data_IF_400596099660
#
_entry.id   IF_400596099660
#
_cell.length_a   1.000
_cell.length_b   1.000
_cell.length_c   1.000
_cell.angle_alpha   90.00
_cell.angle_beta   90.00
_cell.angle_gamma   90.00
#
_symmetry.space_group_name_H-M   'P 1'
#
loop_
_entity.id
_entity.type
_entity.pdbx_description
1 polymer ?
#
# COMPACT_ATOMS: atom_id res chain seq x y z
N UNK A 1 10.28 4.78 -20.88
CA UNK A 1 10.02 6.34 -20.63
C UNK A 1 10.37 6.84 -21.83
N UNK A 2 9.05 8.06 -21.69
CA UNK A 2 9.09 8.69 -23.03
C UNK A 2 9.45 9.68 -23.34
N UNK A 3 9.60 10.38 -24.60
CA UNK A 3 10.34 11.70 -25.25
C UNK A 3 10.08 12.73 -23.64
N UNK A 4 8.82 13.11 -23.56
CA UNK A 4 8.78 14.02 -23.09
C UNK A 4 9.26 14.08 -21.67
N UNK A 5 9.11 12.82 -20.71
CA UNK A 5 10.21 12.88 -19.26
C UNK A 5 11.42 12.68 -19.25
N UNK A 6 12.03 12.18 -20.17
CA UNK A 6 13.46 12.61 -20.77
C UNK A 6 13.79 14.31 -21.04
N UNK A 7 13.16 14.69 -21.44
CA UNK A 7 13.30 16.29 -21.96
C UNK A 7 13.59 17.10 -20.84
N UNK A 8 12.14 16.72 -20.03
CA UNK A 8 12.04 17.66 -18.81
C UNK A 8 13.29 17.26 -17.73
N UNK A 9 13.69 16.25 -17.54
CA UNK A 9 14.92 15.76 -16.73
C UNK A 9 16.13 16.00 -17.31
N UNK A 10 16.66 16.46 -18.57
CA UNK A 10 17.63 16.73 -19.15
C UNK A 10 17.54 18.50 -18.78
N UNK A 11 15.91 19.14 -18.86
CA UNK A 11 15.90 20.69 -18.62
C UNK A 11 16.23 20.96 -17.46
N UNK A 12 16.18 20.14 -16.42
CA UNK A 12 16.50 20.20 -14.78
C UNK A 12 18.09 19.53 -14.72
N UNK A 13 18.36 19.28 -15.30
CA UNK A 13 20.17 18.85 -14.95
C UNK A 13 19.69 17.46 -14.42
N UNK A 14 18.97 16.61 -14.33
CA UNK A 14 18.53 15.62 -13.74
C UNK A 14 19.46 14.55 -14.44
N UNK A 15 20.61 13.87 -13.95
CA UNK A 15 21.39 12.80 -14.53
C UNK A 15 20.51 11.60 -14.40
N UNK A 16 20.09 10.90 -15.57
CA UNK A 16 19.33 9.64 -15.72
C UNK A 16 20.14 8.60 -15.70
N UNK A 17 19.70 7.91 -14.74
CA UNK A 17 20.50 6.01 -14.78
C UNK A 17 19.65 5.20 -15.33
N UNK A 18 20.04 4.21 -15.59
CA UNK A 18 19.03 2.80 -16.29
C UNK A 18 19.39 1.92 -15.90
N UNK A 19 18.57 0.70 -15.14
CA UNK A 19 18.95 -0.55 -14.25
C UNK A 19 19.30 -1.24 -16.16
N UNK A 20 20.48 -2.30 -15.44
CA UNK A 20 20.92 -3.29 -16.38
C UNK A 20 19.80 -4.16 -17.57
N UNK A 21 19.73 -4.71 -18.62
CA UNK A 21 18.59 -5.11 -19.13
C UNK A 21 18.44 -6.56 -18.49
N UNK A 22 17.29 -6.93 -18.51
CA UNK A 22 17.23 -8.49 -18.05
C UNK A 22 17.86 -8.73 -16.57
N UNK A 23 18.22 -7.95 -15.78
CA UNK A 23 19.05 -8.12 -14.49
C UNK A 23 17.78 -8.01 -13.53
N UNK A 24 17.37 -9.56 -12.86
CA UNK A 24 16.85 -9.87 -11.66
C UNK A 24 17.24 -8.55 -10.50
N UNK A 25 17.03 -8.31 -9.86
CA UNK A 25 17.29 -7.64 -8.26
C UNK A 25 18.26 -6.07 -8.45
N UNK A 26 18.44 -5.74 -9.66
CA UNK A 26 18.82 -4.82 -10.07
C UNK A 26 18.57 -3.54 -9.16
N UNK A 27 17.48 -3.39 -8.72
CA UNK A 27 16.91 -2.26 -8.04
C UNK A 27 16.11 -2.80 -6.88
N UNK A 28 16.40 -3.54 -6.27
CA UNK A 28 16.35 -4.77 -5.08
C UNK A 28 15.89 -4.21 -4.19
N UNK A 29 15.85 -2.42 -3.57
CA UNK A 29 15.18 -1.88 -2.89
C UNK A 29 14.12 -1.56 -2.92
N UNK A 30 14.54 -0.70 -4.48
CA UNK A 30 13.02 -0.63 -4.71
C UNK A 30 11.93 -1.55 -5.23
N UNK A 31 11.80 -2.75 -5.41
CA UNK A 31 11.77 -4.07 -6.09
C UNK A 31 11.27 -4.43 -4.53
N UNK A 32 11.80 -4.28 -3.38
CA UNK A 32 11.34 -4.67 -1.98
C UNK A 32 10.47 -4.29 -1.47
N UNK A 33 10.00 -2.60 -1.88
CA UNK A 33 9.02 -1.76 -1.35
C UNK A 33 7.81 -2.25 -2.31
N UNK A 34 7.64 -2.81 -3.56
CA UNK A 34 6.42 -2.50 -4.34
C UNK A 34 6.57 -4.37 -4.51
N UNK A 35 7.58 -5.04 -4.04
CA UNK A 35 6.89 -6.77 -4.74
C UNK A 35 6.50 -7.34 -3.73
N UNK A 36 5.46 -8.91 -3.92
CA UNK A 36 4.65 -9.36 -3.06
C UNK A 36 5.10 -10.21 -1.51
N UNK A 37 6.78 -10.46 -1.50
CA UNK A 37 6.71 -11.32 -0.41
C UNK A 37 7.46 -10.56 0.36
N UNK A 38 7.54 -9.17 0.61
CA UNK A 38 7.83 -8.29 1.50
C UNK A 38 6.78 -6.85 0.91
N UNK A 39 5.85 -7.23 0.36
CA UNK A 39 5.11 -5.90 -0.35
C UNK A 39 4.69 -5.15 0.30
N UNK A 40 5.34 -4.35 1.36
CA UNK A 40 3.95 -4.14 2.50
C UNK A 40 3.29 -2.89 2.25
N UNK A 41 3.76 -1.90 1.98
CA UNK A 41 3.84 -0.30 1.81
C UNK A 41 2.95 -0.37 0.16
N UNK A 42 4.04 -0.18 -0.82
CA UNK A 42 3.11 0.62 -2.08
C UNK A 42 1.38 -0.45 -2.66
N UNK A 43 2.14 -1.38 -3.24
CA UNK A 43 0.96 -2.21 -3.53
C UNK A 43 -0.63 -2.34 -2.63
N UNK A 44 0.04 -2.12 -1.23
CA UNK A 44 -0.57 -2.42 0.28
C UNK A 44 -1.19 -1.31 0.30
N UNK A 45 -1.17 -0.18 -0.01
CA UNK A 45 -1.70 0.66 -0.29
C UNK A 45 -2.44 1.05 -1.08
N UNK A 46 -2.00 1.46 -2.08
CA UNK A 46 -2.43 1.98 -3.80
C UNK A 46 -3.17 0.57 -4.61
N UNK A 47 -2.95 -0.28 -4.11
CA UNK A 47 -3.71 -1.19 -4.87
C UNK A 47 -3.23 -1.18 -6.20
N UNK A 48 -4.58 -2.23 -7.25
CA UNK A 48 -3.81 -2.46 -8.78
C UNK A 48 -4.27 -1.79 -9.26
N UNK A 49 -5.15 -0.66 -9.21
CA UNK A 49 -6.53 0.41 -10.09
C UNK A 49 -5.57 1.32 -10.71
N UNK A 50 -6.27 0.94 -12.35
CA UNK A 50 -6.05 2.08 -12.80
C UNK A 50 -5.89 3.47 -12.73
N UNK A 51 -4.98 4.59 -12.48
CA UNK A 51 -4.68 5.80 -11.97
C UNK A 51 -4.64 6.27 -13.08
N UNK A 52 -5.23 7.73 -13.41
CA UNK A 52 -4.66 8.61 -14.70
C UNK A 52 -5.18 10.10 -14.19
N UNK A 53 -4.65 11.35 -14.66
CA UNK A 53 -5.16 12.67 -14.67
C UNK A 53 -3.81 12.95 -13.12
N UNK A 54 -4.26 14.41 -13.02
CA UNK A 54 -4.08 15.49 -12.09
C UNK A 54 -4.00 14.93 -10.64
N UNK A 55 -5.50 14.78 -11.01
CA UNK A 55 -6.67 14.36 -9.55
C UNK A 55 -5.89 13.22 -8.82
N UNK A 56 -5.83 12.29 -9.41
CA UNK A 56 -5.67 10.88 -9.27
C UNK A 56 -4.03 11.12 -9.01
N UNK A 57 -3.12 11.89 -9.12
CA UNK A 57 -1.81 11.79 -8.51
C UNK A 57 -1.84 12.97 -7.55
N UNK A 58 -2.76 14.01 -7.17
CA UNK A 58 -3.28 14.70 -6.23
C UNK A 58 -3.50 13.79 -4.99
N UNK A 59 -4.15 13.23 -4.94
CA UNK A 59 -5.04 11.52 -4.15
C UNK A 59 -3.71 10.79 -3.65
N UNK A 60 -2.89 10.68 -4.80
CA UNK A 60 -1.57 9.27 -4.42
C UNK A 60 -0.65 10.12 -3.53
N UNK A 61 -0.57 11.62 -4.02
CA UNK A 61 0.51 12.40 -3.24
C UNK A 61 -0.16 12.41 -1.53
N UNK A 62 -0.91 12.81 -1.36
CA UNK A 62 -1.75 12.90 0.00
C UNK A 62 -1.55 11.45 0.68
N UNK A 63 -2.11 10.16 0.04
CA UNK A 63 -1.45 9.14 0.80
C UNK A 63 -0.26 8.85 1.13
N UNK A 64 0.46 9.14 0.19
CA UNK A 64 2.30 8.72 0.24
C UNK A 64 2.53 10.03 1.27
N UNK A 65 2.06 10.98 1.67
CA UNK A 65 2.15 12.30 2.65
C UNK A 65 1.75 11.95 4.06
N UNK A 66 0.85 11.25 4.10
CA UNK A 66 0.47 10.57 5.75
C UNK A 66 1.53 9.41 5.92
N UNK A 67 0.95 8.35 4.69
CA UNK A 67 1.76 6.75 4.82
C UNK A 67 2.95 6.99 4.88
N UNK A 68 4.36 7.50 4.78
CA UNK A 68 5.47 7.87 5.02
C UNK A 68 5.36 8.26 6.57
N UNK A 69 4.92 8.72 7.33
CA UNK A 69 4.79 9.19 8.57
C UNK A 69 4.59 7.90 9.06
N UNK A 70 2.92 6.99 9.55
CA UNK A 70 2.81 6.38 9.60
C UNK A 70 3.50 5.35 9.82
N UNK A 71 4.35 5.11 8.46
CA UNK A 71 4.70 3.35 8.17
C UNK A 71 6.18 4.06 9.23
N UNK A 72 6.75 5.02 9.09
CA UNK A 72 8.36 5.33 9.46
C UNK A 72 8.26 5.56 11.41
N UNK A 73 6.88 5.79 11.83
CA UNK A 73 7.27 6.40 12.99
C UNK A 73 5.93 5.77 14.14
N UNK A 74 5.30 4.53 13.12
CA UNK A 74 4.41 3.69 14.50
C UNK A 74 4.20 2.69 13.62
N UNK A 75 5.10 1.96 12.58
CA UNK A 75 4.82 0.81 12.05
C UNK A 75 5.84 0.38 12.82
N UNK A 76 6.25 -0.87 13.16
CA UNK A 76 7.20 -1.84 14.46
C UNK A 76 7.74 -2.82 12.18
N UNK A 77 8.73 -2.53 12.10
CA UNK A 77 9.20 -3.67 11.06
C UNK A 77 10.28 -4.42 11.51
N UNK A 78 10.28 -6.05 11.05
CA UNK A 78 11.41 -7.13 11.58
C UNK A 78 12.62 -6.85 10.44
N UNK A 79 13.67 -6.96 10.57
CA UNK A 79 14.74 -6.60 9.56
C UNK A 79 15.94 -7.73 10.04
N UNK A 80 16.38 -8.23 8.87
CA UNK A 80 16.86 -9.89 8.95
C UNK A 80 18.25 -9.24 9.58
N UNK A 81 18.70 -9.59 10.72
CA UNK A 81 19.84 -10.20 11.00
C UNK A 81 20.80 -11.13 10.42
N UNK A 82 20.55 -11.60 10.37
CA UNK A 82 21.38 -12.91 9.72
C UNK A 82 20.58 -13.51 8.72
N UNK A 83 21.24 -14.46 7.92
CA UNK A 83 20.27 -15.60 6.72
C UNK A 83 21.82 -16.42 7.08
N UNK A 84 21.71 -18.23 7.06
CA UNK A 84 22.51 -19.57 6.54
C UNK A 84 21.67 -19.74 6.20
N UNK A 85 23.04 -20.86 5.08
CA UNK A 85 21.91 -21.75 4.35
C UNK A 85 22.67 -22.86 4.59
N UNK A 86 22.42 -24.04 4.85
CA UNK A 86 22.71 -25.36 5.01
C UNK A 86 21.88 -26.49 3.65
N UNK A 87 22.36 -27.05 2.70
CA UNK A 87 21.77 -27.15 1.63
C UNK A 87 20.53 -26.39 1.15
N UNK A 88 19.26 -27.53 1.22
CA UNK A 88 17.74 -26.75 0.58
C UNK A 88 17.58 -25.81 1.98
N UNK A 89 17.89 -26.20 3.13
CA UNK A 89 17.54 -25.14 4.18
C UNK A 89 18.00 -23.36 4.46
N UNK A 90 16.98 -23.09 4.75
CA UNK A 90 17.45 -21.44 4.88
C UNK A 90 17.04 -20.85 6.52
N UNK A 91 17.93 -20.67 7.48
CA UNK A 91 17.47 -20.40 8.88
C UNK A 91 17.72 -19.07 8.54
N UNK A 92 16.81 -17.91 9.52
CA UNK A 92 16.92 -16.43 9.08
C UNK A 92 16.62 -16.05 10.90
N UNK A 93 17.40 -15.33 11.23
CA UNK A 93 17.39 -14.47 12.45
C UNK A 93 17.37 -13.14 12.13
N UNK A 94 16.25 -12.71 12.89
CA UNK A 94 15.57 -11.36 12.83
C UNK A 94 15.89 -10.81 14.20
N UNK A 95 16.35 -9.17 13.37
CA UNK A 95 16.07 -7.95 15.21
C UNK A 95 14.93 -8.05 15.62
N UNK A 96 14.90 -7.70 16.99
CA UNK A 96 13.88 -7.06 17.47
C UNK A 96 13.10 -6.13 16.56
N UNK A 97 11.36 -6.30 16.99
CA UNK A 97 10.70 -5.48 15.83
C UNK A 97 10.77 -3.74 16.90
N UNK A 98 11.11 -3.03 15.77
CA UNK A 98 11.04 -2.01 16.07
C UNK A 98 10.97 -0.74 14.59
N UNK A 99 10.64 0.36 14.89
CA UNK A 99 10.22 1.25 13.96
C UNK A 99 11.44 1.67 12.66
N UNK A 100 10.98 1.99 11.40
CA UNK A 100 12.24 2.84 11.02
C UNK A 100 12.72 3.73 11.62
N UNK A 101 11.94 4.76 12.70
CA UNK A 101 12.62 5.98 13.44
C UNK A 101 13.19 5.42 14.10
N UNK A 102 12.98 4.62 15.68
CA UNK A 102 13.74 4.03 16.23
C UNK A 102 15.10 3.68 16.34
N UNK A 103 14.91 2.74 14.88
CA UNK A 103 16.27 2.16 14.09
C UNK A 103 17.12 3.60 14.05
N UNK A 104 16.37 4.68 13.54
CA UNK A 104 17.34 5.76 13.10
C UNK A 104 17.63 6.64 13.78
N UNK A 105 17.35 6.52 15.49
CA UNK A 105 17.05 7.25 16.72
C UNK A 105 18.26 6.60 17.33
N UNK A 106 18.83 5.10 16.99
CA UNK A 106 19.44 4.29 17.72
C UNK A 106 20.53 4.33 16.78
N UNK A 107 21.01 4.62 16.06
CA UNK A 107 21.85 4.52 15.07
C UNK A 107 23.15 5.59 15.08
N UNK A 108 24.50 4.79 15.28
CA UNK A 108 25.52 6.12 16.06
C UNK A 108 26.01 7.07 14.70
N UNK A 109 26.02 6.55 13.28
CA UNK A 109 26.50 7.77 12.77
C UNK A 109 24.91 9.12 12.09
N UNK A 110 23.81 8.92 12.49
CA UNK A 110 23.49 10.04 12.47
C UNK A 110 23.43 11.05 13.51
N UNK A 111 23.43 12.47 12.77
CA UNK A 111 23.75 13.67 13.90
C UNK A 111 22.60 13.87 14.75
N UNK A 112 23.11 14.35 16.14
CA UNK A 112 22.04 14.77 17.05
C UNK A 112 20.66 15.50 16.57
N UNK A 113 21.40 16.46 15.99
CA UNK A 113 20.42 17.50 15.48
C UNK A 113 19.34 16.90 14.43
N UNK A 114 19.43 15.70 13.85
CA UNK A 114 18.72 15.02 13.13
C UNK A 114 17.54 14.09 13.62
N UNK A 115 18.38 13.26 15.03
CA UNK A 115 17.62 12.67 15.88
C UNK A 115 16.51 13.62 16.76
N UNK A 116 17.28 14.45 17.22
CA UNK A 116 16.00 15.89 17.48
C UNK A 116 15.07 16.29 16.85
N UNK A 117 14.97 16.45 15.58
CA UNK A 117 14.39 16.91 14.79
C UNK A 117 13.22 15.70 14.68
N UNK A 118 13.59 14.41 14.44
CA UNK A 118 12.49 13.17 14.52
C UNK A 118 11.84 13.61 15.67
N UNK A 119 12.51 13.49 16.98
CA UNK A 119 11.85 13.40 18.09
C UNK A 119 10.85 14.41 18.29
N UNK A 120 11.16 15.90 17.61
CA UNK A 120 10.24 16.80 17.67
C UNK A 120 8.85 16.45 16.64
N UNK A 121 9.18 16.06 15.34
CA UNK A 121 8.26 15.84 14.30
C UNK A 121 7.19 14.75 14.98
N UNK A 122 7.99 13.89 15.76
CA UNK A 122 7.12 12.49 16.35
C UNK A 122 5.94 12.80 17.21
N UNK A 123 6.01 13.75 18.38
CA UNK A 123 5.67 14.39 19.69
C UNK A 123 4.45 15.23 18.71
N UNK A 124 4.48 15.34 17.14
CA UNK A 124 3.59 16.01 16.42
C UNK A 124 2.56 15.30 16.06
N UNK A 125 2.79 14.24 15.86
CA UNK A 125 2.06 13.29 15.02
C UNK A 125 0.96 12.12 15.94
N UNK A 126 0.15 12.31 15.42
CA UNK A 126 -1.26 11.43 15.52
C UNK A 126 -1.48 9.78 14.77
N UNK A 127 -1.35 9.32 15.26
CA UNK A 127 -1.79 7.59 14.41
C UNK A 127 -2.78 7.59 13.79
N UNK A 128 -3.52 8.49 14.47
CA UNK A 128 -5.21 7.72 14.31
C UNK A 128 -6.07 8.67 12.73
N UNK A 129 -5.60 10.01 13.21
CA UNK A 129 -5.27 11.30 12.34
C UNK A 129 -4.87 10.47 10.98
N UNK A 130 -3.64 10.26 11.28
CA UNK A 130 -2.58 9.56 9.87
C UNK A 130 -3.77 8.60 9.06
N UNK A 131 -4.20 7.62 10.17
CA UNK A 131 -4.46 6.23 9.29
C UNK A 131 -6.05 6.96 8.89
N UNK A 132 -6.64 7.74 9.22
CA UNK A 132 -7.61 8.35 8.64
C UNK A 132 -7.61 9.05 7.38
N UNK A 133 -6.94 9.82 7.92
CA UNK A 133 -6.30 10.40 6.07
C UNK A 133 -5.98 9.67 4.83
N UNK A 134 -5.07 8.29 5.92
CA UNK A 134 -5.10 7.40 4.58
C UNK A 134 -6.69 6.45 4.14
N UNK A 135 -7.25 6.45 5.14
CA UNK A 135 -8.13 5.56 4.49
C UNK A 135 -9.07 5.83 3.52
N UNK A 136 -9.53 7.96 3.89
CA UNK A 136 -9.49 8.94 2.70
C UNK A 136 -9.13 8.71 2.04
N UNK A 137 -7.92 8.93 1.27
CA UNK A 137 -7.03 8.70 0.30
C UNK A 137 -7.40 7.40 -0.41
N UNK A 138 -7.43 6.34 -0.01
CA UNK A 138 -7.54 5.62 -0.06
C UNK A 138 -9.13 5.09 -0.74
N UNK A 139 -9.85 5.57 -0.58
CA UNK A 139 -11.63 5.91 -1.15
C UNK A 139 -11.70 6.60 -2.52
N UNK A 140 -10.83 8.06 -1.66
CA UNK A 140 -11.05 8.38 -3.49
C UNK A 140 -9.82 7.87 -4.61
N UNK A 141 -8.92 7.30 -4.21
CA UNK A 141 -8.12 6.59 -5.19
C UNK A 141 -8.88 5.32 -5.90
N UNK A 142 -9.83 4.60 -4.79
CA UNK A 142 -10.62 3.29 -5.40
C UNK A 142 -11.46 4.22 -6.67
N UNK A 143 -12.11 5.53 -5.93
CA UNK A 143 -13.36 5.81 -6.81
C UNK A 143 -13.05 6.51 -8.45
N UNK A 144 -11.45 7.01 -8.20
CA UNK A 144 -11.04 7.34 -9.17
C UNK A 144 -11.23 5.96 -10.02
N UNK A 145 -10.47 4.74 -9.76
CA UNK A 145 -10.25 3.50 -10.52
C UNK A 145 -11.14 2.82 -10.79
N UNK A 146 -12.37 2.38 -10.12
CA UNK A 146 -13.68 2.40 -10.52
C UNK A 146 -14.70 2.93 -11.60
N UNK A 147 -14.29 4.57 -11.55
CA UNK A 147 -15.25 5.40 -12.11
C UNK A 147 -14.69 6.58 -12.68
N UNK A 148 -13.21 6.80 -13.28
CA UNK A 148 -12.68 7.69 -13.22
C UNK A 148 -12.62 9.18 -12.56
N UNK A 149 -12.24 9.98 -12.35
CA UNK A 149 -12.27 11.40 -11.67
C UNK A 149 -13.68 12.10 -12.27
N UNK A 150 -13.77 11.96 -11.07
CA UNK A 150 -15.96 12.99 -11.25
C UNK A 150 -15.61 14.23 -11.26
N UNK A 151 -16.27 14.79 -11.95
CA UNK A 151 -16.01 16.48 -11.76
C UNK A 151 -16.28 17.27 -10.87
N UNK A 152 -17.16 16.86 -9.94
CA UNK A 152 -17.85 17.27 -8.59
C UNK A 152 -17.53 16.33 -7.58
N UNK A 153 -16.50 17.04 -6.76
CA UNK A 153 -16.13 16.54 -6.03
C UNK A 153 -17.00 17.19 -4.47
N UNK A 154 -17.79 16.23 -3.65
CA UNK A 154 -18.23 16.81 -2.64
C UNK A 154 -17.02 17.09 -1.76
N UNK A 155 -17.24 18.54 -0.87
CA UNK A 155 -16.33 19.01 0.11
C UNK A 155 -16.40 17.90 0.88
N UNK A 156 -15.11 17.15 1.09
CA UNK A 156 -14.64 16.25 2.52
C UNK A 156 -14.72 17.17 3.49
N UNK A 157 -16.09 16.82 3.69
CA UNK A 157 -16.37 17.79 5.14
C UNK A 157 -15.31 16.77 6.35
N UNK A 158 -15.03 17.76 7.17
CA UNK A 158 -13.97 16.98 8.12
C UNK A 158 -14.53 15.73 8.87
N UNK A 159 -13.68 14.63 8.65
CA UNK A 159 -14.79 13.36 9.54
C UNK A 159 -14.00 13.40 10.63
N UNK A 160 -15.28 13.62 11.69
CA UNK A 160 -14.92 13.61 13.15
C UNK A 160 -13.95 12.34 13.79
N UNK A 161 -12.66 12.77 13.80
CA UNK A 161 -12.24 11.45 14.55
C UNK A 161 -12.46 10.31 15.52
N UNK A 162 -13.71 11.36 16.32
CA UNK A 162 -13.96 10.32 17.12
C UNK A 162 -15.23 9.36 16.63
N UNK A 163 -15.92 9.35 15.20
CA UNK A 163 -16.49 8.71 14.80
C UNK A 163 -16.23 7.88 13.99
N UNK A 164 -14.48 8.31 13.49
CA UNK A 164 -13.75 7.34 12.95
C UNK A 164 -12.87 6.49 13.63
N UNK A 165 -12.77 6.16 14.91
CA UNK A 165 -12.30 5.98 15.74
C UNK A 165 -13.33 4.74 16.38
N UNK A 166 -14.74 5.41 16.87
CA UNK A 166 -15.32 3.91 16.98
C UNK A 166 -15.88 3.38 15.67
N UNK A 167 -15.64 3.26 14.57
CA UNK A 167 -15.70 2.58 13.08
C UNK A 167 -14.69 1.65 13.01
N UNK A 168 -13.49 2.01 13.41
CA UNK A 168 -11.99 0.86 13.82
C UNK A 168 -12.75 -0.19 14.66
N UNK A 169 -13.74 -0.19 15.70
CA UNK A 169 -13.82 -0.94 16.44
C UNK A 169 -14.63 -2.16 15.61
N UNK A 170 -15.70 -1.86 14.84
CA UNK A 170 -15.84 -2.90 14.03
C UNK A 170 -15.45 -3.57 13.02
N UNK A 171 -14.23 -2.65 12.19
CA UNK A 171 -13.64 -3.14 10.97
C UNK A 171 -12.87 -4.58 10.91
N UNK A 172 -12.93 -5.05 11.91
CA UNK A 172 -12.34 -6.41 11.73
C UNK A 172 -13.30 -7.35 11.45
N UNK A 173 -14.14 -7.38 11.29
CA UNK A 173 -15.77 -7.98 11.11
C UNK A 173 -16.25 -7.44 9.79
N UNK A 174 -15.65 -6.39 9.23
CA UNK A 174 -15.86 -6.28 7.79
C UNK A 174 -14.70 -6.89 7.14
N UNK A 175 -13.99 -7.43 7.19
CA UNK A 175 -12.81 -8.18 6.57
C UNK A 175 -11.55 -6.88 5.93
N UNK A 176 -11.26 -7.02 4.79
CA UNK A 176 -10.41 -6.09 4.26
C UNK A 176 -11.28 -4.66 4.41
N UNK A 177 -10.54 -3.60 5.04
CA UNK A 177 -10.47 -1.89 5.44
C UNK A 177 -10.61 -1.42 4.84
N UNK A 178 -9.50 -1.56 3.88
CA UNK A 178 -8.51 -0.76 2.93
C UNK A 178 -9.80 -0.75 1.16
N UNK A 179 -10.25 0.20 1.07
CA UNK A 179 -11.05 0.83 -0.08
C UNK A 179 -10.51 0.45 -1.48
N UNK A 180 -9.32 0.14 -1.63
CA UNK A 180 -7.98 0.06 -2.69
C UNK A 180 -8.07 -1.22 -3.33
N UNK A 181 -8.20 -1.77 -2.29
CA UNK A 181 -8.76 -3.53 -2.48
C UNK A 181 -9.95 -4.50 -1.98
N UNK A 182 -10.62 -3.50 -1.48
CA UNK A 182 -12.20 -4.25 -1.96
C UNK A 182 -12.44 -5.19 -2.99
N UNK A 183 -13.15 -5.71 -3.20
CA UNK A 183 -13.63 -6.59 -4.17
C UNK A 183 -15.08 -6.10 -4.86
N UNK A 184 -14.93 -5.63 -5.61
CA UNK A 184 -16.34 -4.96 -6.15
C UNK A 184 -16.91 -6.50 -6.54
N UNK A 185 -18.25 -6.21 -5.93
CA UNK A 185 -19.44 -7.13 -5.83
C UNK A 185 -19.86 -7.45 -7.45
N UNK A 186 -19.06 -8.82 -8.07
CA UNK A 186 -19.80 -9.25 -8.95
C UNK A 186 -20.74 -9.30 -9.31
N UNK A 187 -21.08 -8.42 -10.64
CA UNK A 187 -22.45 -8.49 -10.97
C UNK A 187 -23.39 -9.89 -11.10
N UNK A 188 -24.36 -9.99 -10.24
CA UNK A 188 -25.26 -11.54 -10.24
C UNK A 188 -25.37 -12.07 -11.15
N UNK A 189 -25.08 -12.07 -12.07
CA UNK A 189 -25.45 -13.01 -13.34
C UNK A 189 -26.31 -14.43 -12.87
N UNK A 190 -27.46 -14.63 -13.49
CA UNK A 190 -28.50 -16.06 -13.10
C UNK A 190 -28.28 -16.97 -14.48
N UNK A 191 -27.43 -16.68 -15.18
CA UNK A 191 -27.30 -17.65 -16.19
C UNK A 191 -26.27 -18.76 -16.37
N UNK A 192 -26.16 -19.99 -16.26
CA UNK A 192 -25.01 -20.75 -15.83
C UNK A 192 -23.82 -20.83 -17.10
N UNK A 193 -22.87 -20.47 -16.68
CA UNK A 193 -21.52 -20.00 -18.12
C UNK A 193 -21.54 -22.07 -18.28
N UNK A 194 -21.45 -22.47 -17.69
CA UNK A 194 -20.90 -24.15 -17.26
C UNK A 194 -22.49 -25.43 -18.04
N UNK A 195 -22.23 -25.64 -19.07
CA UNK A 195 -23.54 -27.11 -19.09
C UNK A 195 -23.26 -28.00 -17.79
N UNK A 196 -24.62 -28.06 -16.90
CA UNK A 196 -24.36 -29.27 -15.91
C UNK A 196 -23.83 -30.34 -16.19
N UNK A 197 -22.45 -30.88 -15.29
CA UNK A 197 -21.69 -32.01 -15.35
C UNK A 197 -22.12 -32.91 -15.05
N UNK A 198 -23.88 -32.73 -14.44
CA UNK A 198 -24.73 -34.23 -13.42
C UNK A 198 -25.92 -33.62 -14.29
N UNK A 199 -26.35 -33.20 -15.41
CA UNK A 199 -27.69 -33.00 -16.15
C UNK A 199 -27.88 -34.18 -16.00
N UNK A 200 -27.54 -35.31 -16.51
CA UNK A 200 -27.81 -36.74 -17.02
C UNK A 200 -27.92 -37.36 -15.73
N UNK A 201 -27.12 -37.14 -14.51
CA UNK A 201 -27.17 -38.01 -13.33
C UNK A 201 -28.39 -37.79 -12.27
N UNK A 202 -29.24 -36.33 -12.63
CA UNK A 202 -30.76 -35.95 -11.64
C UNK A 202 -31.22 -36.78 -11.47
N UNK A 203 -31.76 -37.51 -13.13
CA UNK A 203 -33.02 -38.57 -12.82
C UNK A 203 -32.92 -39.84 -12.47
N UNK A 204 -31.30 -40.14 -12.10
CA UNK A 204 -30.75 -41.18 -10.54
C UNK A 204 -30.82 -41.31 -9.53
N UNK A 205 -31.04 -40.04 -8.65
CA UNK A 205 -31.37 -39.73 -7.54
C UNK A 205 -32.33 -39.52 -6.99
N UNK A 206 -33.98 -39.35 -8.18
CA UNK A 206 -34.71 -39.33 -7.56
C UNK A 206 -36.00 -40.64 -6.96
N UNK A 207 -35.53 -41.86 -7.32
CA UNK A 207 -36.45 -42.97 -7.11
C UNK A 207 -35.90 -43.50 -6.09
N UNK A 208 -35.92 -42.75 -4.68
CA UNK A 208 -36.58 -43.53 -3.54
C UNK A 208 -37.43 -43.14 -2.74
#
# INVERSE_FOLDING_TARGET
MNQSVLDYCKGRGLVQTRSRAYKKNDQAWVEQKNGAVNGAVVRRLVGYGRLSGVDARNALAQLYASSRLYINFFQPSFKLKSKTRDGARVHKVYLAPATPCDRLLAHDSVEPAIKEKLKAQFKGLDPVRLLQEMRTAQQTLSDFAAHGVRAEAAPAGESDIAVFLASLSSAWKEGEARPTHRKQPKAKHWWRSRVDPFADAWPLIGKR
#
